data_IF_193597039804
#
_entry.id   IF_193597039804
#
_cell.length_a   1.000
_cell.length_b   1.000
_cell.length_c   1.000
_cell.angle_alpha   90.00
_cell.angle_beta   90.00
_cell.angle_gamma   90.00
#
_symmetry.space_group_name_H-M   'P 1'
#
loop_
_entity.id
_entity.type
_entity.pdbx_description
1 polymer ?
#
# COMPACT_ATOMS: atom_id res chain seq x y z
N UNK A 1 24.97 -6.85 -12.27
CA UNK A 1 23.77 -6.02 -11.56
C UNK A 1 22.75 -6.73 -12.39
N UNK A 2 22.18 -7.66 -12.41
CA UNK A 2 20.85 -8.55 -12.62
C UNK A 2 20.36 -8.36 -11.81
N UNK A 3 19.35 -6.78 -11.25
CA UNK A 3 18.57 -6.68 -10.72
C UNK A 3 17.07 -7.51 -11.24
N UNK A 4 16.85 -7.07 -12.76
CA UNK A 4 15.42 -7.82 -13.21
C UNK A 4 16.41 -8.36 -14.55
N UNK A 5 15.86 -9.67 -14.15
CA UNK A 5 16.50 -10.44 -15.08
C UNK A 5 15.29 -11.03 -16.25
N UNK A 6 13.89 -11.01 -15.43
CA UNK A 6 12.87 -11.12 -16.51
C UNK A 6 11.94 -10.22 -16.16
N UNK A 7 12.19 -8.78 -17.17
CA UNK A 7 11.01 -7.58 -17.14
C UNK A 7 9.47 -8.41 -17.52
N UNK A 8 9.09 -8.53 -16.91
CA UNK A 8 7.97 -9.31 -17.56
C UNK A 8 7.12 -7.62 -18.15
N UNK A 9 6.14 -7.75 -19.27
CA UNK A 9 5.92 -6.71 -19.71
C UNK A 9 4.59 -6.11 -18.53
N UNK A 10 4.15 -4.98 -18.10
CA UNK A 10 2.98 -4.85 -17.21
C UNK A 10 2.47 -4.92 -18.16
N UNK A 11 1.07 -5.65 -17.53
CA UNK A 11 -0.41 -6.44 -17.82
C UNK A 11 -1.08 -5.72 -16.53
N UNK A 12 -2.50 -5.70 -17.17
CA UNK A 12 -3.55 -5.55 -16.48
C UNK A 12 -4.28 -6.55 -15.93
N UNK A 13 -4.50 -7.32 -14.78
CA UNK A 13 -5.09 -8.28 -14.56
C UNK A 13 -6.22 -7.87 -13.79
N UNK A 14 -7.38 -8.26 -13.67
CA UNK A 14 -8.04 -8.40 -12.77
C UNK A 14 -7.70 -9.45 -11.38
N UNK A 15 -7.58 -8.88 -10.22
CA UNK A 15 -6.97 -9.74 -8.80
C UNK A 15 -7.92 -10.22 -8.51
N UNK A 16 -9.29 -9.52 -7.89
CA UNK A 16 -10.55 -9.74 -8.20
C UNK A 16 -11.54 -8.79 -8.04
N UNK A 17 -12.59 -9.34 -7.86
CA UNK A 17 -13.85 -8.30 -8.21
C UNK A 17 -13.61 -7.16 -7.44
N UNK A 18 -13.56 -5.60 -7.46
CA UNK A 18 -13.74 -4.42 -6.81
C UNK A 18 -12.75 -3.95 -7.02
N UNK A 19 -11.11 -4.50 -7.97
CA UNK A 19 -10.09 -3.65 -7.94
C UNK A 19 -8.86 -3.84 -8.95
N UNK A 20 -8.22 -3.61 -8.83
CA UNK A 20 -7.41 -3.00 -10.15
C UNK A 20 -5.86 -2.99 -9.70
N UNK A 21 -5.17 -3.81 -9.99
CA UNK A 21 -3.66 -3.97 -9.63
C UNK A 21 -2.65 -3.80 -10.95
N UNK A 22 -1.64 -2.97 -10.92
CA UNK A 22 -0.38 -3.24 -11.31
C UNK A 22 0.69 -3.20 -10.43
N UNK A 23 1.03 -4.68 -10.51
CA UNK A 23 2.34 -4.79 -9.89
C UNK A 23 3.52 -5.46 -10.65
N UNK A 24 4.64 -5.30 -9.57
CA UNK A 24 5.87 -6.10 -9.91
C UNK A 24 6.35 -6.74 -8.77
N UNK A 25 6.57 -8.16 -9.08
CA UNK A 25 6.70 -9.42 -7.57
C UNK A 25 8.11 -9.66 -8.13
N UNK A 26 8.77 -9.41 -7.36
CA UNK A 26 10.73 -10.73 -7.02
C UNK A 26 10.66 -12.01 -7.34
N UNK A 27 11.20 -12.95 -8.04
CA UNK A 27 11.55 -13.94 -7.21
C UNK A 27 11.87 -14.00 -6.19
N UNK A 28 11.33 -15.47 -5.87
CA UNK A 28 11.89 -16.30 -4.36
C UNK A 28 13.19 -16.57 -3.84
N UNK A 29 13.22 -15.64 -2.85
CA UNK A 29 14.43 -15.77 -2.51
C UNK A 29 14.70 -15.36 -0.83
N UNK A 30 15.80 -15.25 -0.59
CA UNK A 30 15.72 -14.65 0.94
C UNK A 30 16.01 -13.43 1.25
N UNK A 31 14.90 -12.73 0.40
CA UNK A 31 15.13 -10.86 0.31
C UNK A 31 15.07 -10.86 1.90
N UNK A 32 15.44 -10.05 1.91
CA UNK A 32 15.25 -8.82 3.46
C UNK A 32 14.44 -7.70 3.46
N UNK A 33 14.57 -7.49 1.86
CA UNK A 33 13.44 -5.86 1.85
C UNK A 33 13.11 -5.66 0.46
N UNK A 34 12.31 -4.53 0.55
CA UNK A 34 12.42 -3.88 -0.71
C UNK A 34 11.93 -2.27 -0.54
N UNK A 35 12.56 -1.32 -1.05
CA UNK A 35 12.64 0.14 -1.19
C UNK A 35 12.24 0.89 -2.82
N UNK A 36 11.87 1.59 -2.72
CA UNK A 36 12.03 2.58 -4.23
C UNK A 36 11.40 4.03 -3.49
N UNK A 37 11.66 4.84 -4.98
CA UNK A 37 11.42 6.34 -4.67
C UNK A 37 9.96 6.45 -5.67
N UNK A 38 9.53 6.81 -5.71
CA UNK A 38 7.91 7.28 -6.40
C UNK A 38 7.66 8.83 -6.35
N UNK A 39 7.33 9.31 -7.13
CA UNK A 39 6.53 10.52 -7.40
C UNK A 39 5.04 10.00 -7.46
N UNK A 40 4.31 10.75 -6.31
CA UNK A 40 3.03 10.39 -6.19
C UNK A 40 1.88 10.70 -7.04
N UNK A 41 1.26 10.02 -7.84
CA UNK A 41 0.63 10.38 -8.95
C UNK A 41 -0.65 11.54 -8.59
N UNK A 42 -0.66 12.36 -9.71
CA UNK A 42 -2.29 12.99 -9.59
C UNK A 42 -3.36 11.90 -9.74
N UNK A 43 -4.64 12.33 -9.09
CA UNK A 43 -5.92 11.89 -8.74
C UNK A 43 -6.89 12.72 -9.86
N UNK A 44 -7.37 11.79 -10.73
CA UNK A 44 -8.58 12.31 -10.99
C UNK A 44 -9.69 11.26 -11.32
N UNK A 45 -11.31 11.67 -10.48
CA UNK A 45 -11.63 10.63 -10.40
C UNK A 45 -12.88 10.74 -11.25
N UNK A 46 -13.98 9.90 -11.45
CA UNK A 46 -14.71 10.11 -12.46
C UNK A 46 -15.83 10.61 -11.97
N UNK A 47 -16.54 11.70 -11.92
CA UNK A 47 -17.75 11.93 -11.00
C UNK A 47 -18.47 11.45 -11.09
N UNK A 48 -19.01 10.32 -12.22
CA UNK A 48 -20.24 9.40 -12.14
C UNK A 48 -19.97 8.39 -10.95
N UNK A 49 -18.34 8.22 -10.34
CA UNK A 49 -18.35 7.18 -9.20
C UNK A 49 -18.48 7.89 -7.97
N UNK A 50 -19.16 8.68 -7.60
CA UNK A 50 -19.18 9.38 -6.23
C UNK A 50 -19.74 8.05 -5.31
N UNK A 51 -19.30 7.63 -3.82
CA UNK A 51 -19.64 6.85 -2.88
C UNK A 51 -20.96 7.11 -2.46
N UNK A 52 -22.08 6.43 -2.37
CA UNK A 52 -23.53 7.06 -2.40
C UNK A 52 -23.98 7.10 -0.47
N UNK A 53 -22.41 6.28 0.31
CA UNK A 53 -22.90 6.26 1.26
C UNK A 53 -21.75 7.16 2.02
N UNK A 54 -21.06 7.85 1.45
CA UNK A 54 -19.72 8.94 1.74
C UNK A 54 -19.39 10.12 1.28
N UNK A 55 -20.54 10.85 1.45
CA UNK A 55 -20.85 12.12 0.65
C UNK A 55 -19.13 12.81 0.74
N UNK A 56 -18.87 13.45 -0.39
CA UNK A 56 -17.91 13.88 -0.75
C UNK A 56 -16.12 13.12 -1.12
N UNK A 57 -16.67 11.78 -0.89
CA UNK A 57 -15.74 10.48 -1.15
C UNK A 57 -15.94 9.85 -2.52
N UNK A 58 -15.27 9.32 -3.66
CA UNK A 58 -15.04 8.08 -4.51
C UNK A 58 -15.44 6.95 -4.38
N UNK A 59 -15.79 6.15 -5.29
CA UNK A 59 -15.75 4.80 -4.88
C UNK A 59 -14.19 4.43 -4.91
N UNK A 60 -13.62 4.57 -5.87
CA UNK A 60 -12.15 4.39 -5.77
C UNK A 60 -11.23 4.90 -4.79
N UNK A 61 -10.15 4.16 -4.86
CA UNK A 61 -9.68 4.58 -3.68
C UNK A 61 -8.15 4.47 -4.40
N UNK A 62 -7.06 4.98 -4.45
CA UNK A 62 -6.31 4.71 -4.86
C UNK A 62 -4.56 4.73 -4.11
N UNK A 63 -3.88 3.78 -4.21
CA UNK A 63 -2.40 3.49 -3.22
C UNK A 63 -1.58 3.14 -4.07
N UNK A 64 -0.33 3.11 -3.51
CA UNK A 64 1.07 3.18 -3.89
C UNK A 64 1.65 2.15 -2.63
N UNK A 65 2.11 1.43 -2.81
CA UNK A 65 2.57 0.33 -1.73
C UNK A 65 3.60 -0.63 -1.60
N UNK A 66 4.42 -1.64 -1.04
CA UNK A 66 5.39 -2.16 -1.27
C UNK A 66 4.32 -3.38 -0.23
N UNK A 67 4.54 -4.41 -0.33
CA UNK A 67 4.18 -5.81 0.55
C UNK A 67 5.52 -6.80 0.15
N UNK A 68 4.93 -8.13 0.36
CA UNK A 68 5.61 -9.33 -0.32
C UNK A 68 4.28 -10.10 0.29
N UNK A 69 4.78 -11.85 0.25
CA UNK A 69 4.60 -13.17 0.54
C UNK A 69 5.66 -13.89 1.53
N UNK A 70 5.79 -14.34 3.01
CA UNK A 70 6.80 -15.04 3.51
C UNK A 70 6.37 -15.85 4.16
N UNK A 71 6.70 -16.76 4.59
CA UNK A 71 6.14 -17.85 5.31
C UNK A 71 4.46 -17.72 5.24
N UNK A 72 4.03 -17.74 4.35
CA UNK A 72 2.65 -17.90 4.11
C UNK A 72 1.76 -16.54 4.67
N UNK A 73 2.51 -15.71 4.71
CA UNK A 73 1.98 -14.66 5.50
C UNK A 73 1.82 -12.79 4.34
N UNK A 74 0.93 -12.59 3.97
CA UNK A 74 0.96 -11.56 2.63
C UNK A 74 1.06 -10.31 3.65
N UNK A 75 1.55 -9.40 3.20
CA UNK A 75 1.82 -7.85 3.80
C UNK A 75 1.62 -6.82 2.38
N UNK A 76 0.79 -5.67 2.75
CA UNK A 76 0.65 -4.89 1.80
C UNK A 76 0.78 -3.00 2.52
N UNK A 77 1.97 -2.47 2.49
CA UNK A 77 2.53 -1.56 3.41
C UNK A 77 2.81 -0.51 2.15
N UNK A 78 2.29 0.80 2.67
CA UNK A 78 2.67 1.85 2.22
C UNK A 78 1.49 3.19 1.92
N UNK A 79 1.27 3.64 1.24
CA UNK A 79 0.29 5.15 1.27
C UNK A 79 -0.94 4.89 0.30
N UNK A 80 -1.74 5.17 1.37
CA UNK A 80 -3.11 5.27 0.41
C UNK A 80 -4.09 6.58 0.46
N UNK A 81 -4.46 6.46 -0.27
CA UNK A 81 -5.79 8.45 -0.27
C UNK A 81 -6.69 8.05 1.05
N UNK A 82 -6.51 9.09 1.84
CA UNK A 82 -7.59 8.87 3.29
C UNK A 82 -7.63 10.47 2.80
N UNK A 83 -8.95 10.26 4.06
CA UNK A 83 -9.36 11.81 4.60
C UNK A 83 -8.19 11.83 5.51
N UNK A 84 -8.21 13.55 6.00
CA UNK A 84 -7.47 14.37 6.89
C UNK A 84 -7.71 14.79 7.66
N UNK A 85 -7.40 15.15 8.35
CA UNK A 85 -7.48 15.72 10.42
C UNK A 85 -7.43 17.76 10.15
N UNK A 86 -8.08 18.37 9.49
CA UNK A 86 -7.44 19.60 9.65
C UNK A 86 -8.06 20.30 10.92
N UNK A 87 -7.16 21.11 12.25
CA UNK A 87 -8.20 21.38 13.53
C UNK A 87 -8.61 20.97 13.84
N UNK A 88 -8.60 19.64 14.05
CA UNK A 88 -9.26 18.43 14.87
C UNK A 88 -10.60 17.85 14.17
N UNK A 89 -10.76 18.57 12.83
CA UNK A 89 -11.99 18.24 12.35
C UNK A 89 -11.40 17.17 11.16
N UNK A 90 -12.08 16.17 10.91
CA UNK A 90 -11.96 15.04 9.76
C UNK A 90 -12.65 15.70 8.35
N UNK A 91 -12.17 15.46 7.51
CA UNK A 91 -12.85 16.13 6.00
C UNK A 91 -13.65 14.94 5.50
N UNK A 92 -14.52 15.45 4.64
CA UNK A 92 -15.72 14.25 3.96
C UNK A 92 -14.78 13.85 3.18
N UNK A 93 -13.90 14.83 2.31
CA UNK A 93 -13.17 14.05 0.59
C UNK A 93 -11.73 13.36 1.45
N UNK A 94 -11.41 12.53 0.70
CA UNK A 94 -9.95 11.78 1.12
C UNK A 94 -9.37 13.25 0.22
N UNK A 95 -8.34 13.27 0.62
CA UNK A 95 -7.09 14.48 0.49
C UNK A 95 -5.61 14.70 0.15
N UNK A 96 -5.34 12.98 0.77
CA UNK A 96 -3.65 12.83 0.96
C UNK A 96 -3.26 11.73 0.91
N UNK A 97 -2.38 11.44 0.56
CA UNK A 97 -1.78 9.83 1.08
C UNK A 97 -1.20 9.55 2.21
N UNK A 98 -1.74 8.55 2.93
CA UNK A 98 -1.19 8.70 4.52
C UNK A 98 -1.04 6.92 4.63
N UNK A 99 0.24 6.98 4.99
CA UNK A 99 0.70 5.68 5.30
C UNK A 99 -0.13 4.56 6.30
N UNK A 100 -0.35 3.09 5.33
CA UNK A 100 -1.07 1.95 6.05
C UNK A 100 -0.22 0.90 5.77
N UNK A 101 -0.51 -0.15 7.00
CA UNK A 101 0.15 -1.40 7.08
C UNK A 101 -1.33 -2.61 6.96
N UNK A 102 -1.17 -3.70 6.04
CA UNK A 102 -1.66 -4.68 6.59
C UNK A 102 -0.88 -5.87 6.45
N UNK A 103 -1.84 -6.68 7.11
CA UNK A 103 -1.18 -8.40 6.95
C UNK A 103 -2.03 -9.26 7.03
N UNK A 104 -2.38 -10.46 6.57
CA UNK A 104 -3.49 -11.23 6.30
C UNK A 104 -3.06 -12.57 7.53
N UNK A 105 -4.34 -13.61 7.91
CA UNK A 105 -3.73 -14.53 8.45
C UNK A 105 -4.30 -15.60 7.60
N UNK A 106 -3.21 -16.60 7.63
CA UNK A 106 -3.30 -17.26 6.28
C UNK A 106 -3.10 -18.99 6.97
N UNK A 107 -2.08 -19.11 8.21
CA UNK A 107 -2.15 -20.13 8.66
C UNK A 107 -1.86 -20.17 10.39
N UNK A 108 -1.79 -21.08 11.14
CA UNK A 108 -1.85 -21.33 12.53
C UNK A 108 -0.57 -19.93 13.34
N UNK A 109 -0.97 -19.42 13.99
CA UNK A 109 -0.29 -18.16 14.30
C UNK A 109 0.11 -17.02 13.97
N UNK A 110 -0.45 -16.95 13.02
CA UNK A 110 -0.38 -15.31 12.32
C UNK A 110 -2.40 -14.61 12.63
N UNK A 111 -1.98 -13.81 12.67
CA UNK A 111 -3.33 -12.54 13.06
C UNK A 111 -2.93 -11.59 11.35
N UNK A 112 -4.63 -11.37 11.65
CA UNK A 112 -4.63 -10.48 10.47
C UNK A 112 -4.83 -8.78 11.13
N UNK A 113 -4.24 -7.68 10.58
CA UNK A 113 -4.23 -6.50 11.02
C UNK A 113 -4.25 -5.59 9.67
N UNK A 114 -5.23 -4.46 9.84
CA UNK A 114 -4.90 -3.14 9.52
C UNK A 114 -4.64 -2.43 10.26
N UNK A 115 -3.89 -1.41 10.21
CA UNK A 115 -3.75 -0.40 10.24
C UNK A 115 -3.02 1.08 9.63
N UNK A 116 -3.85 2.25 9.87
CA UNK A 116 -3.01 3.03 9.52
C UNK A 116 -2.10 4.26 10.43
N UNK A 117 -1.32 5.30 9.61
CA UNK A 117 -0.53 5.80 10.48
C UNK A 117 -1.79 6.89 11.29
N UNK A 118 -1.28 7.89 12.09
CA UNK A 118 -2.44 8.85 12.49
C UNK A 118 -2.68 9.76 11.89
N UNK A 119 -3.89 10.41 12.04
CA UNK A 119 -4.06 11.58 11.48
C UNK A 119 -3.83 12.42 11.71
N UNK A 120 -1.84 12.79 11.14
CA UNK A 120 -1.94 14.23 11.53
C UNK A 120 -1.23 15.09 10.70
N UNK A 121 -1.26 15.87 10.37
CA UNK A 121 -0.41 16.80 8.64
C UNK A 121 1.04 16.37 8.67
N UNK A 122 1.98 15.97 9.84
CA UNK A 122 2.77 15.55 9.32
C UNK A 122 3.23 14.07 8.69
N UNK A 123 1.97 13.55 8.47
CA UNK A 123 2.16 12.08 7.86
C UNK A 123 1.32 11.93 6.72
N UNK A 124 0.51 13.30 5.87
CA UNK A 124 0.02 13.79 4.70
C UNK A 124 0.93 13.82 3.65
N UNK A 125 1.33 12.74 3.00
CA UNK A 125 1.97 13.60 1.50
C UNK A 125 0.89 13.33 0.56
N UNK A 126 0.88 14.00 -0.85
CA UNK A 126 0.28 15.07 -1.84
C UNK A 126 0.73 14.45 -3.01
N UNK A 127 0.05 14.41 -4.34
CA UNK A 127 -0.03 14.13 -5.39
C UNK A 127 1.51 15.26 -6.00
N UNK A 128 2.10 14.92 -6.80
CA UNK A 128 3.57 15.52 -7.19
C UNK A 128 4.47 15.42 -5.87
N UNK A 129 4.71 15.36 -4.76
CA UNK A 129 5.43 14.36 -3.79
C UNK A 129 6.03 13.90 -4.07
N UNK A 130 8.43 13.71 -4.44
CA UNK A 130 8.95 13.16 -4.07
C UNK A 130 8.74 12.12 -3.13
N UNK A 131 8.58 10.53 -2.83
CA UNK A 131 8.84 9.98 -0.98
C UNK A 131 9.57 8.95 -1.47
N UNK A 132 10.86 8.73 -1.00
CA UNK A 132 10.88 6.75 -0.82
C UNK A 132 10.41 6.42 -0.46
N UNK A 133 9.84 5.09 -0.12
CA UNK A 133 9.21 4.15 0.99
C UNK A 133 10.33 2.77 0.64
N UNK A 134 10.21 2.24 2.03
CA UNK A 134 11.18 0.62 2.14
C UNK A 134 10.20 0.30 3.29
N UNK A 135 10.30 -1.55 3.35
CA UNK A 135 9.98 -2.17 4.19
C UNK A 135 11.31 -3.03 3.92
N UNK A 136 11.92 -3.16 5.77
CA UNK A 136 12.74 -4.00 6.15
C UNK A 136 12.52 -5.11 6.83
N UNK A 137 12.64 -6.28 6.54
CA UNK A 137 12.93 -7.19 8.44
C UNK A 137 13.82 -6.69 8.86
N UNK A 138 13.71 -6.73 9.79
CA UNK A 138 15.09 -5.96 11.23
C UNK A 138 14.82 -6.91 12.17
N UNK A 139 14.44 -7.30 12.29
CA UNK A 139 14.42 -8.29 13.60
C UNK A 139 13.05 -9.81 13.13
N UNK A 140 13.49 -11.15 13.21
CA UNK A 140 12.71 -11.93 13.16
C UNK A 140 11.34 -11.46 13.24
N UNK A 141 9.99 -11.54 12.63
CA UNK A 141 9.13 -11.40 12.82
C UNK A 141 8.35 -10.00 12.53
N UNK A 142 9.52 -9.03 12.43
CA UNK A 142 9.64 -7.43 12.22
C UNK A 142 9.63 -6.97 11.15
N UNK A 143 8.99 -6.24 10.42
CA UNK A 143 9.16 -5.21 9.34
C UNK A 143 9.56 -4.05 9.83
N UNK A 144 10.73 -3.53 10.02
CA UNK A 144 10.06 -1.72 9.51
C UNK A 144 9.75 -1.21 8.52
N UNK A 145 9.24 -0.38 8.18
CA UNK A 145 8.07 0.40 7.69
C UNK A 145 9.21 2.08 7.75
N UNK A 146 9.19 2.57 6.64
CA UNK A 146 9.53 4.08 6.54
C UNK A 146 9.40 4.43 5.44
N UNK A 147 8.37 6.01 5.20
CA UNK A 147 8.19 6.38 4.20
C UNK A 147 8.98 8.10 4.35
N UNK A 148 10.00 8.59 3.72
CA UNK A 148 10.79 9.50 3.61
C UNK A 148 10.68 10.52 2.85
N UNK A 149 10.17 11.99 2.54
CA UNK A 149 10.21 12.75 1.46
C UNK A 149 9.30 14.24 1.84
N UNK A 150 9.45 15.07 1.10
CA UNK A 150 8.83 15.96 1.16
C UNK A 150 9.20 16.79 2.41
N UNK A 151 9.94 16.59 3.15
CA UNK A 151 10.00 17.78 4.06
C UNK A 151 9.29 16.71 5.21
N UNK A 152 8.93 15.26 5.36
CA UNK A 152 7.79 14.26 6.30
C UNK A 152 8.77 13.08 6.42
N UNK A 153 8.94 12.74 7.73
CA UNK A 153 9.07 11.01 7.69
C UNK A 153 7.54 10.52 8.43
N UNK A 154 7.48 9.32 8.19
CA UNK A 154 6.83 8.12 8.84
C UNK A 154 7.61 7.21 9.06
N UNK A 155 8.03 6.47 10.06
CA UNK A 155 9.25 5.58 10.72
C UNK A 155 8.04 4.29 11.76
N UNK A 156 7.69 3.08 11.58
CA UNK A 156 7.25 2.28 12.44
C UNK A 156 7.84 1.02 12.70
N UNK A 157 8.03 0.27 13.40
CA UNK A 157 8.02 -1.16 13.38
C UNK A 157 6.30 -1.99 13.14
N UNK A 158 6.67 -2.92 12.46
CA UNK A 158 5.34 -3.61 12.19
C UNK A 158 5.18 -5.09 12.12
N UNK A 159 4.89 -5.41 13.26
CA UNK A 159 4.89 -7.30 13.37
C UNK A 159 4.27 -8.39 12.45
N UNK A 160 4.92 -9.17 11.88
CA UNK A 160 4.25 -9.81 10.90
C UNK A 160 4.88 -11.47 11.14
N UNK A 161 4.28 -12.36 11.21
CA UNK A 161 4.57 -13.62 11.60
C UNK A 161 4.87 -14.63 11.19
N UNK A 162 5.21 -14.04 9.85
CA UNK A 162 5.44 -14.85 8.20
C UNK A 162 7.14 -14.36 7.95
N UNK A 163 7.36 -13.05 8.69
CA UNK A 163 8.61 -12.67 8.18
C UNK A 163 9.75 -12.85 9.27
N UNK A 164 11.10 -13.42 8.14
CA UNK A 164 11.97 -14.02 9.28
C UNK A 164 13.40 -13.86 8.26
N UNK A 165 14.38 -13.35 8.82
CA UNK A 165 15.75 -13.44 8.02
C UNK A 165 16.01 -14.85 7.92
N UNK A 166 16.17 -15.16 6.10
CA UNK A 166 16.70 -16.38 5.84
C UNK A 166 15.51 -17.10 5.48
N UNK A 167 14.37 -16.69 5.57
CA UNK A 167 13.02 -17.50 4.94
C UNK A 167 12.99 -17.28 3.39
N UNK A 168 12.46 -17.92 2.26
CA UNK A 168 12.21 -17.82 1.07
C UNK A 168 10.41 -17.39 1.21
N UNK A 169 10.78 -15.90 0.30
CA UNK A 169 9.48 -15.85 0.44
C UNK A 169 9.95 -14.23 -0.96
N UNK A 170 9.02 -13.91 -1.42
CA UNK A 170 8.69 -12.74 -2.51
C UNK A 170 8.42 -11.66 -1.79
N UNK A 171 8.56 -10.23 -2.47
CA UNK A 171 8.65 -8.74 -2.54
C UNK A 171 7.72 -8.51 -3.66
N UNK A 172 6.70 -7.00 -4.09
CA UNK A 172 5.82 -6.56 -4.28
C UNK A 172 6.12 -5.05 -4.39
N UNK A 173 6.24 -4.42 -5.73
CA UNK A 173 5.48 -2.89 -5.78
C UNK A 173 4.61 -3.08 -6.25
N UNK A 174 3.36 -2.34 -5.91
CA UNK A 174 2.22 -2.11 -6.48
C UNK A 174 1.45 -0.87 -6.42
N UNK A 175 0.91 -0.21 -7.35
CA UNK A 175 -0.12 0.81 -7.60
C UNK A 175 -1.33 -0.08 -7.62
N UNK A 176 -2.27 0.21 -6.92
CA UNK A 176 -3.37 -0.27 -6.34
C UNK A 176 -5.28 0.87 -6.76
N UNK A 177 -6.08 1.00 -7.10
CA UNK A 177 -7.36 1.50 -7.04
C UNK A 177 -8.39 0.16 -6.30
N UNK A 178 -8.79 0.58 -5.29
CA UNK A 178 -9.69 -0.45 -4.54
C UNK A 178 -11.05 0.40 -4.86
N UNK A 179 -11.86 -0.51 -5.23
CA UNK A 179 -13.17 0.20 -5.20
C UNK A 179 -14.33 -0.24 -4.38
N UNK A 180 -13.77 0.57 -2.93
CA UNK A 180 -15.14 0.58 -1.96
C UNK A 180 -16.07 0.96 -1.43
N UNK A 181 -17.01 0.55 -0.96
CA UNK A 181 -18.63 0.30 -0.70
C UNK A 181 -19.18 -0.38 -1.88
N UNK A 182 -18.48 -1.02 -2.98
CA UNK A 182 -18.84 -1.32 -3.65
C UNK A 182 -18.41 -3.19 -4.44
N UNK A 183 -17.56 -3.22 -3.09
CA UNK A 183 -17.36 -4.56 -3.26
C UNK A 183 -17.96 -6.11 -4.18
N UNK A 184 -17.58 -6.43 -4.93
CA UNK A 184 -17.13 -7.41 -5.51
C UNK A 184 -17.78 -7.13 -7.25
N UNK A 185 -17.89 -5.45 -7.83
CA UNK A 185 -18.08 -5.23 -8.77
C UNK A 185 -16.70 -4.97 -9.43
N UNK A 186 -16.78 -5.18 -10.67
CA UNK A 186 -15.73 -4.71 -11.41
C UNK A 186 -15.27 -3.18 -11.63
N UNK A 187 -14.06 -2.62 -11.44
CA UNK A 187 -13.70 -1.38 -11.24
C UNK A 187 -13.40 -1.02 -12.89
N UNK A 188 -14.45 0.30 -13.21
CA UNK A 188 -14.05 0.40 -14.42
C UNK A 188 -12.82 1.50 -14.66
N UNK A 189 -12.46 0.77 -15.92
CA UNK A 189 -11.31 1.80 -16.18
C UNK A 189 -11.88 2.81 -17.42
N UNK A 190 -11.55 4.04 -16.97
CA UNK A 190 -11.58 5.00 -17.82
C UNK A 190 -9.88 5.16 -18.74
#
# INVERSE_FOLDING_TARGET
NTFFKDETRPFAQKCFDGAYYRKAVSGKDKWLGIGGTVVLPQIEFDENRKNPNKPGQYLDNPSVYLGGNMGGQETDIGLTWEVVKESGVVSQERKAFRPFMRRTAHISGQEENYANAPAEERYYWYPGEEVAISIQIVDDYKLKFIVDGAGKRFETDYECAGYKKGNIGEFKRVNAIDQVANEGKPVQLT
#
